data_IF_489023958676
#
_entry.id   IF_489023958676
#
_cell.length_a   1.000
_cell.length_b   1.000
_cell.length_c   1.000
_cell.angle_alpha   90.00
_cell.angle_beta   90.00
_cell.angle_gamma   90.00
#
_symmetry.space_group_name_H-M   'P 1'
#
loop_
_entity.id
_entity.type
_entity.pdbx_description
1 polymer ?
#
# COMPACT_ATOMS: atom_id res chain seq x y z
N UNK A 1 6.15 -23.66 -6.82
CA UNK A 1 5.28 -22.78 -7.75
C UNK A 1 4.53 -22.11 -6.09
N UNK A 2 4.93 -20.30 -5.86
CA UNK A 2 4.46 -20.05 -4.36
C UNK A 2 3.04 -20.11 -4.53
N UNK A 3 2.30 -20.82 -3.50
CA UNK A 3 1.10 -20.62 -3.31
C UNK A 3 0.24 -19.00 -3.70
N UNK A 4 -0.86 -19.53 -4.29
CA UNK A 4 -1.87 -18.19 -4.21
C UNK A 4 -1.71 -17.13 -3.13
N UNK A 5 -1.65 -17.57 -2.38
CA UNK A 5 -2.26 -17.05 -0.55
C UNK A 5 -0.62 -16.28 -0.18
N UNK A 6 0.69 -16.86 -0.51
CA UNK A 6 1.49 -16.48 -0.41
C UNK A 6 2.19 -15.16 -1.43
N UNK A 7 1.56 -15.34 -2.54
CA UNK A 7 1.66 -13.98 -3.35
C UNK A 7 0.98 -12.75 -2.78
N UNK A 8 -0.48 -13.19 -3.06
CA UNK A 8 -0.96 -11.95 -2.30
C UNK A 8 -0.68 -11.61 -0.68
N UNK A 9 -0.18 -12.00 0.35
CA UNK A 9 0.21 -11.84 1.10
C UNK A 9 2.13 -11.22 1.18
N UNK A 10 2.48 -11.31 0.00
CA UNK A 10 3.63 -10.52 0.46
C UNK A 10 3.37 -9.37 -0.36
N UNK A 11 2.62 -9.34 -1.91
CA UNK A 11 2.16 -7.92 -2.47
C UNK A 11 1.10 -7.20 -1.78
N UNK A 12 0.48 -7.57 -0.52
CA UNK A 12 0.37 -6.77 0.08
C UNK A 12 0.54 -6.00 1.58
N UNK A 13 1.77 -6.99 2.11
CA UNK A 13 2.90 -6.66 3.40
C UNK A 13 3.81 -5.49 2.38
N UNK A 14 3.81 -6.20 0.90
CA UNK A 14 5.19 -4.95 0.50
C UNK A 14 4.13 -3.38 -0.22
N UNK A 15 3.33 -3.42 -0.54
CA UNK A 15 2.36 -2.50 -0.96
C UNK A 15 2.51 -1.08 0.56
N UNK A 16 1.75 -1.99 1.72
CA UNK A 16 1.78 -1.25 3.24
C UNK A 16 3.11 -0.39 3.72
N UNK A 17 4.19 -1.32 3.45
CA UNK A 17 5.85 -0.88 3.64
C UNK A 17 5.93 0.59 2.96
N UNK A 18 5.61 0.24 1.45
CA UNK A 18 5.97 1.52 0.86
C UNK A 18 4.81 2.97 1.14
N UNK A 19 3.57 1.99 1.53
CA UNK A 19 2.36 3.42 2.45
C UNK A 19 2.92 4.19 3.18
N UNK A 20 3.84 3.35 4.49
CA UNK A 20 4.17 3.51 5.65
C UNK A 20 5.25 4.24 5.11
N UNK A 21 6.27 4.27 4.54
CA UNK A 21 7.38 5.10 4.22
C UNK A 21 7.17 6.52 3.67
N UNK A 22 6.02 6.62 2.37
CA UNK A 22 5.35 7.99 1.73
C UNK A 22 4.80 8.58 3.03
N UNK A 23 4.01 7.99 3.77
CA UNK A 23 3.58 8.93 4.82
C UNK A 23 4.69 9.96 5.65
N UNK A 24 5.05 8.96 6.15
CA UNK A 24 6.78 9.28 7.01
C UNK A 24 7.58 10.08 6.59
N UNK A 25 7.75 10.42 5.16
CA UNK A 25 8.48 11.41 4.43
C UNK A 25 7.48 12.34 4.14
N UNK A 26 6.10 12.36 3.45
CA UNK A 26 5.53 13.44 3.60
C UNK A 26 5.14 14.33 5.12
N UNK A 27 5.16 13.57 6.16
CA UNK A 27 5.37 13.77 7.52
C UNK A 27 6.59 14.77 7.95
N UNK A 28 7.23 14.40 7.58
CA UNK A 28 8.73 15.13 7.84
C UNK A 28 8.85 16.43 7.04
N UNK A 29 8.50 16.27 5.62
CA UNK A 29 8.46 17.44 4.71
C UNK A 29 7.28 18.02 5.28
N UNK A 30 6.57 17.99 5.41
CA UNK A 30 5.14 18.87 6.40
C UNK A 30 5.68 19.75 7.48
N UNK A 31 6.29 18.86 8.18
CA UNK A 31 6.95 19.74 9.67
C UNK A 31 8.15 20.37 9.16
N UNK A 32 9.13 20.16 8.42
CA UNK A 32 9.94 20.94 7.76
C UNK A 32 9.68 22.38 7.20
N UNK A 33 8.16 22.47 6.06
CA UNK A 33 8.25 23.11 5.74
C UNK A 33 7.21 24.16 6.99
N UNK A 34 6.45 23.43 7.84
CA UNK A 34 5.82 24.51 8.48
C UNK A 34 6.71 25.37 9.61
N UNK A 35 7.75 24.79 10.03
CA UNK A 35 8.99 25.36 10.58
C UNK A 35 9.74 26.54 9.85
N UNK A 36 10.15 26.36 8.38
CA UNK A 36 10.39 27.42 8.14
C UNK A 36 9.54 28.50 7.10
N UNK A 37 7.94 28.36 6.97
CA UNK A 37 7.07 29.20 6.16
C UNK A 37 6.41 29.98 7.53
N UNK A 38 6.14 29.11 8.90
CA UNK A 38 5.34 29.36 9.83
C UNK A 38 5.58 30.23 10.73
N UNK A 39 7.19 29.98 11.10
CA UNK A 39 8.24 30.22 11.95
C UNK A 39 8.92 31.62 12.18
N UNK A 40 9.45 31.21 10.93
CA UNK A 40 10.94 32.28 10.01
C UNK A 40 10.50 33.71 10.16
N UNK A 41 9.06 34.07 8.99
CA UNK A 41 8.68 35.41 9.40
C UNK A 41 8.53 36.08 10.37
N UNK A 42 8.15 35.10 11.32
CA UNK A 42 7.41 35.80 13.07
C UNK A 42 8.60 36.22 13.84
N UNK A 43 9.63 34.90 13.28
CA UNK A 43 11.24 35.76 14.11
C UNK A 43 11.68 36.93 13.46
N UNK A 44 11.75 37.06 12.27
CA UNK A 44 12.42 37.81 11.50
C UNK A 44 11.60 39.24 11.79
N UNK A 45 10.31 39.35 12.39
CA UNK A 45 9.72 40.55 12.34
C UNK A 45 9.90 40.97 13.70
N UNK A 46 9.98 40.00 14.59
CA UNK A 46 9.95 40.47 16.31
C UNK A 46 11.47 41.22 16.46
N UNK A 47 12.97 40.24 15.70
CA UNK A 47 13.61 40.48 15.98
C UNK A 47 13.97 41.71 15.32
N UNK A 48 13.51 41.99 14.45
CA UNK A 48 13.62 43.14 12.83
C UNK A 48 13.00 44.38 13.83
N UNK A 49 11.83 43.96 14.24
CA UNK A 49 10.48 45.38 15.02
C UNK A 49 11.83 45.91 15.88
N UNK A 50 12.65 45.24 17.06
CA UNK A 50 12.92 45.36 18.27
C UNK A 50 14.77 46.33 18.15
N UNK A 51 15.26 45.60 16.85
CA UNK A 51 16.32 46.15 16.39
C UNK A 51 15.90 47.69 16.16
N UNK A 52 14.88 47.82 14.67
CA UNK A 52 14.42 49.53 13.96
C UNK A 52 14.28 50.05 15.20
N UNK A 53 13.56 49.62 16.50
CA UNK A 53 12.97 50.68 17.49
C UNK A 53 14.87 50.94 18.50
N UNK A 54 16.18 50.85 18.06
CA UNK A 54 16.90 50.85 19.23
C UNK A 54 17.19 51.99 18.31
N UNK A 55 17.74 51.97 16.60
CA UNK A 55 18.03 52.45 15.87
C UNK A 55 17.78 53.94 15.73
N UNK A 56 15.97 53.93 16.09
CA UNK A 56 15.42 54.97 16.10
C UNK A 56 15.01 55.85 17.20
N UNK A 57 15.81 55.44 18.29
CA UNK A 57 15.55 55.87 19.06
C UNK A 57 17.13 55.48 20.47
N UNK A 58 18.00 56.57 20.16
CA UNK A 58 19.40 57.18 20.76
C UNK A 58 19.46 57.20 21.85
N UNK A 59 17.27 57.10 22.89
CA UNK A 59 18.40 57.74 24.56
C UNK A 59 16.88 56.73 25.15
N UNK A 60 16.66 55.93 24.57
CA UNK A 60 16.07 54.83 25.37
C UNK A 60 17.16 53.88 26.54
N UNK A 61 17.10 54.58 28.21
CA UNK A 61 18.07 53.70 28.92
C UNK A 61 17.73 52.53 29.26
N UNK A 62 17.29 51.73 28.78
CA UNK A 62 17.41 50.09 28.45
C UNK A 62 18.34 49.82 27.42
N UNK A 63 19.53 48.92 27.63
CA UNK A 63 20.60 48.38 27.18
C UNK A 63 19.67 47.80 26.11
N UNK A 64 19.85 47.67 24.37
CA UNK A 64 19.88 47.12 23.59
C UNK A 64 20.17 45.67 24.03
N UNK A 65 20.54 45.20 24.69
CA UNK A 65 21.13 44.18 24.85
C UNK A 65 20.03 43.50 26.46
N UNK A 66 19.53 44.38 27.01
CA UNK A 66 17.88 43.87 27.81
C UNK A 66 17.00 43.64 26.95
N UNK A 67 16.61 44.66 26.12
CA UNK A 67 15.32 44.26 24.73
C UNK A 67 15.65 43.48 23.99
N UNK A 68 16.48 42.78 23.60
CA UNK A 68 16.91 41.63 23.03
C UNK A 68 16.96 40.43 23.78
N UNK A 69 17.14 40.44 24.89
CA UNK A 69 16.97 39.03 26.08
C UNK A 69 15.68 38.94 26.26
N UNK A 70 14.47 40.26 26.26
CA UNK A 70 13.58 40.19 26.46
C UNK A 70 13.07 39.54 25.40
N UNK A 71 13.46 39.62 24.00
CA UNK A 71 12.67 39.51 22.83
C UNK A 71 13.62 37.45 22.67
N UNK A 72 14.59 38.05 22.92
CA UNK A 72 15.32 36.76 23.39
C UNK A 72 14.55 35.41 23.98
N UNK A 73 14.41 36.01 25.43
CA UNK A 73 13.21 34.87 25.84
C UNK A 73 11.72 34.38 25.35
N UNK A 74 11.53 35.09 24.98
CA UNK A 74 9.77 34.85 23.80
C UNK A 74 10.27 33.97 23.19
N UNK A 75 11.35 34.21 22.27
CA UNK A 75 11.91 33.28 21.17
C UNK A 75 12.35 32.05 21.81
N UNK A 76 13.46 31.80 22.40
CA UNK A 76 13.69 30.79 23.26
C UNK A 76 13.13 29.71 23.71
N UNK A 77 11.62 29.85 22.99
CA UNK A 77 10.65 29.29 23.83
C UNK A 77 10.35 28.25 22.24
N UNK A 78 10.93 28.39 21.09
CA UNK A 78 10.84 27.92 19.83
C UNK A 78 12.46 27.96 19.31
N UNK A 79 13.40 28.66 19.49
CA UNK A 79 14.23 28.75 18.10
C UNK A 79 15.85 29.52 19.38
N UNK A 80 16.81 29.05 19.48
CA UNK A 80 18.32 29.71 19.45
C UNK A 80 17.89 31.19 19.48
N UNK A 81 18.28 32.36 19.93
CA UNK A 81 18.93 33.75 20.01
C UNK A 81 19.08 33.72 18.18
N UNK A 82 19.27 34.40 17.49
CA UNK A 82 19.97 34.96 16.03
C UNK A 82 21.07 35.86 16.73
N UNK A 83 22.17 35.40 15.49
CA UNK A 83 23.09 36.59 15.94
C UNK A 83 22.80 37.51 15.03
N UNK A 84 23.25 38.84 15.47
CA UNK A 84 22.95 40.51 14.49
C UNK A 84 23.87 40.62 14.54
N UNK A 85 23.90 41.15 13.00
CA UNK A 85 25.03 41.71 12.76
C UNK A 85 25.07 43.27 12.01
N UNK A 86 25.85 44.27 11.99
CA UNK A 86 25.83 45.55 11.25
C UNK A 86 26.10 44.83 9.48
N UNK A 87 25.89 45.75 8.72
CA UNK A 87 26.39 45.62 6.99
C UNK A 87 28.13 45.41 7.59
N UNK A 88 28.86 45.25 7.92
CA UNK A 88 30.42 45.09 7.77
C UNK A 88 30.63 43.38 8.56
N UNK A 89 29.93 43.21 9.17
CA UNK A 89 29.83 41.62 9.85
C UNK A 89 29.99 42.12 11.19
N UNK A 90 30.02 42.88 11.94
CA UNK A 90 30.40 43.04 13.37
C UNK A 90 29.02 42.71 14.33
N UNK A 91 29.19 42.18 15.09
CA UNK A 91 28.38 41.59 15.91
C UNK A 91 27.49 42.81 16.69
N UNK A 92 26.50 42.94 16.74
CA UNK A 92 25.24 43.64 17.40
C UNK A 92 24.92 43.11 18.49
N UNK A 93 24.63 41.64 18.43
CA UNK A 93 23.68 40.79 19.55
C UNK A 93 23.98 39.24 18.99
N UNK A 94 24.63 38.55 20.27
CA UNK A 94 24.65 37.53 20.05
C UNK A 94 24.62 36.81 21.74
N UNK A 95 23.24 36.03 22.17
CA UNK A 95 23.24 35.73 22.93
C UNK A 95 24.66 35.06 24.50
N UNK A 96 25.46 33.92 23.39
CA UNK A 96 26.48 33.20 23.81
C UNK A 96 27.98 34.23 23.41
N UNK A 97 28.54 34.82 23.85
CA UNK A 97 29.25 35.27 23.51
C UNK A 97 31.14 34.86 23.30
N UNK A 98 31.03 33.35 23.15
CA UNK A 98 31.94 32.55 22.52
C UNK A 98 32.18 32.49 20.95
N UNK A 99 31.29 33.47 20.21
CA UNK A 99 31.13 33.82 19.26
C UNK A 99 31.70 35.31 18.61
N UNK A 100 33.01 35.25 19.10
CA UNK A 100 33.71 36.42 18.73
C UNK A 100 33.89 36.86 17.38
N UNK A 101 33.81 36.20 15.77
CA UNK A 101 33.24 36.70 15.04
C UNK A 101 32.60 35.67 14.11
N UNK A 102 31.42 35.68 12.90
CA UNK A 102 31.08 34.87 11.96
C UNK A 102 31.38 35.88 11.02
N UNK A 103 32.20 34.63 10.30
CA UNK A 103 32.80 34.17 9.05
C UNK A 103 31.27 34.84 7.70
N UNK A 104 31.46 35.90 7.33
CA UNK A 104 30.86 36.40 6.18
C UNK A 104 29.85 35.30 4.81
N UNK A 105 30.78 34.33 4.75
CA UNK A 105 30.36 33.83 3.90
C UNK A 105 29.08 32.58 3.70
N UNK A 106 28.72 33.26 5.26
CA UNK A 106 27.09 32.38 5.39
C UNK A 106 26.13 33.54 4.50
N UNK A 107 26.23 34.00 3.60
CA UNK A 107 25.62 34.99 2.73
C UNK A 107 23.98 34.47 2.47
N UNK A 108 24.01 33.09 1.98
CA UNK A 108 22.66 32.52 1.44
C UNK A 108 21.46 32.65 2.83
N UNK A 109 21.77 32.57 3.94
CA UNK A 109 20.99 32.75 5.14
C UNK A 109 20.78 34.25 6.04
N UNK A 110 20.82 35.03 5.41
CA UNK A 110 20.61 36.32 5.97
C UNK A 110 19.95 36.72 5.65
N UNK A 111 18.60 37.61 6.71
CA UNK A 111 17.43 38.29 6.69
C UNK A 111 17.82 39.71 7.00
N UNK A 112 18.21 40.74 5.41
CA UNK A 112 18.31 41.97 5.98
C UNK A 112 17.19 42.81 6.29
N UNK A 113 17.53 43.41 7.23
CA UNK A 113 16.61 44.53 8.03
C UNK A 113 17.08 45.60 7.62
N UNK A 114 16.26 46.83 6.80
CA UNK A 114 16.35 47.99 6.69
C UNK A 114 16.11 48.90 7.75
N UNK A 115 16.61 49.63 8.72
CA UNK A 115 16.57 50.07 9.67
C UNK A 115 16.23 51.73 9.54
N UNK A 116 16.98 52.67 8.48
CA UNK A 116 17.19 53.38 7.64
C UNK A 116 17.49 53.44 6.58
N UNK A 117 17.27 54.81 5.67
CA UNK A 117 17.73 55.01 4.38
C UNK A 117 19.35 54.74 4.36
N UNK A 118 19.96 53.76 3.50
CA UNK A 118 21.20 53.07 3.54
C UNK A 118 21.81 52.31 4.95
N UNK A 119 21.26 52.57 6.09
CA UNK A 119 21.15 51.69 7.09
C UNK A 119 20.70 50.22 7.04
N UNK A 120 21.52 48.85 6.76
CA UNK A 120 20.87 47.44 6.55
C UNK A 120 21.74 46.93 8.18
N UNK A 121 20.73 45.55 8.66
CA UNK A 121 21.40 44.65 9.58
C UNK A 121 21.11 43.51 8.97
N UNK A 122 21.94 42.51 9.30
CA UNK A 122 21.59 41.01 9.25
C UNK A 122 21.37 40.44 10.17
N UNK A 123 20.16 39.78 10.09
CA UNK A 123 19.52 39.07 11.29
C UNK A 123 20.25 37.48 10.65
N UNK A 124 21.51 36.98 11.52
CA UNK A 124 22.31 35.46 11.19
C UNK A 124 20.95 34.67 12.24
N UNK A 125 20.21 34.08 11.72
CA UNK A 125 19.58 33.17 12.29
C UNK A 125 20.54 31.94 12.80
N UNK A 126 20.31 31.46 14.21
CA UNK A 126 21.35 30.10 14.56
C UNK A 126 21.60 28.86 13.82
N UNK A 127 22.70 28.58 13.99
CA UNK A 127 22.51 26.76 12.91
C UNK A 127 21.92 25.93 13.39
N UNK A 128 21.21 25.83 11.82
CA UNK A 128 19.20 24.49 12.01
C UNK A 128 20.17 23.30 12.28
N UNK A 129 20.91 23.25 12.64
CA UNK A 129 21.70 21.62 12.99
C UNK A 129 20.39 21.19 13.53
N UNK A 130 19.59 20.49 13.45
CA UNK A 130 18.60 19.39 14.36
C UNK A 130 18.82 19.10 15.49
N UNK A 131 20.33 18.79 15.84
CA UNK A 131 20.66 18.58 16.83
C UNK A 131 20.72 19.46 18.02
N UNK A 132 21.15 20.96 17.65
CA UNK A 132 21.21 22.07 18.73
C UNK A 132 19.83 22.36 19.86
N UNK A 133 18.34 22.31 19.02
CA UNK A 133 17.26 23.27 19.36
C UNK A 133 15.83 21.77 19.75
N UNK A 134 16.68 22.34 21.37
CA UNK A 134 15.41 21.50 22.42
C UNK A 134 14.16 21.70 22.07
N UNK A 135 13.57 22.38 21.84
CA UNK A 135 12.02 22.12 20.98
C UNK A 135 12.09 21.72 19.39
N UNK A 136 12.98 22.18 18.78
CA UNK A 136 13.08 21.12 17.19
C UNK A 136 12.95 19.34 17.89
N UNK A 137 13.75 19.31 18.61
CA UNK A 137 13.94 17.74 19.25
C UNK A 137 12.91 17.59 19.54
N UNK A 138 12.00 18.31 20.43
CA UNK A 138 10.93 17.93 21.20
C UNK A 138 9.56 17.86 19.99
N UNK A 139 9.67 18.73 19.06
CA UNK A 139 7.86 18.32 18.02
C UNK A 139 8.78 17.68 16.91
N UNK A 140 10.06 17.84 16.80
CA UNK A 140 10.70 15.83 16.21
C UNK A 140 10.17 15.03 16.65
N UNK A 141 10.57 14.44 18.23
CA UNK A 141 10.51 13.32 18.71
C UNK A 141 8.61 12.93 18.92
N UNK A 142 8.14 14.06 19.33
CA UNK A 142 6.73 13.93 19.21
C UNK A 142 6.13 13.60 18.28
N UNK A 143 6.44 13.85 16.95
CA UNK A 143 6.15 13.73 14.92
C UNK A 143 6.19 12.61 15.30
N UNK A 144 7.73 12.07 15.05
CA UNK A 144 8.59 10.82 14.98
C UNK A 144 7.69 9.80 15.70
N UNK A 145 7.68 9.94 16.98
CA UNK A 145 6.62 8.36 17.80
C UNK A 145 5.09 8.29 17.66
N UNK A 146 4.57 9.41 16.85
CA UNK A 146 3.45 9.49 16.62
C UNK A 146 3.44 8.72 14.96
N UNK A 147 4.78 9.04 14.10
CA UNK A 147 4.52 8.61 13.13
C UNK A 147 4.79 6.94 13.16
N UNK A 148 5.83 7.16 14.03
CA UNK A 148 6.18 5.09 14.57
C UNK A 148 4.99 4.43 15.23
N UNK A 149 3.96 5.72 15.28
CA UNK A 149 2.94 4.71 16.11
C UNK A 149 1.87 4.36 15.01
N UNK A 150 1.46 5.73 14.15
CA UNK A 150 0.69 5.31 13.52
C UNK A 150 1.63 4.36 11.73
N UNK A 151 2.70 4.06 11.75
CA UNK A 151 3.48 2.59 11.22
C UNK A 151 3.38 1.51 11.75
N UNK A 152 3.20 1.58 13.08
CA UNK A 152 3.04 0.12 13.87
C UNK A 152 1.70 -0.48 13.41
N UNK A 153 0.29 0.46 13.84
CA UNK A 153 -0.99 0.24 13.81
C UNK A 153 -1.32 0.22 12.30
N UNK A 154 -0.76 0.71 11.26
CA UNK A 154 -0.80 0.73 9.63
C UNK A 154 -0.44 -1.15 9.69
N UNK A 155 0.81 -1.47 9.61
CA UNK A 155 1.58 -2.76 9.60
C UNK A 155 0.13 -3.59 10.20
N UNK A 156 -0.23 -3.67 11.58
CA UNK A 156 -1.46 -4.03 11.81
C UNK A 156 -2.41 -4.55 11.34
N UNK A 157 -3.03 -3.39 11.24
CA UNK A 157 -4.31 -3.40 10.12
C UNK A 157 -3.69 -4.11 8.99
N UNK A 158 -3.23 -3.87 8.57
CA UNK A 158 -3.09 -4.45 7.03
C UNK A 158 -2.25 -5.99 6.90
N UNK A 159 -1.46 -6.51 7.91
CA UNK A 159 -1.45 -8.22 8.21
C UNK A 159 -2.66 -8.78 8.84
N UNK A 160 -3.96 -7.95 9.18
CA UNK A 160 -4.66 -8.57 9.55
C UNK A 160 -6.04 -8.65 8.28
N UNK A 161 -6.24 -7.33 7.96
CA UNK A 161 -6.50 -7.80 6.70
C UNK A 161 -6.24 -8.75 5.54
N UNK A 162 -5.15 -8.26 5.49
CA UNK A 162 -4.70 -9.59 4.36
C UNK A 162 -4.84 -10.98 4.84
N UNK A 163 -4.45 -11.31 6.14
CA UNK A 163 -4.80 -12.64 6.70
C UNK A 163 -6.37 -12.78 6.37
N UNK A 164 -6.96 -11.75 6.65
CA UNK A 164 -8.68 -12.01 6.45
C UNK A 164 -8.97 -12.60 4.75
N UNK A 165 -8.59 -11.50 4.50
CA UNK A 165 -8.93 -11.34 2.80
C UNK A 165 -8.80 -12.93 2.32
N UNK A 166 -7.31 -13.15 2.52
CA UNK A 166 -6.16 -14.23 1.92
C UNK A 166 -7.50 -15.66 2.05
N UNK A 167 -8.02 -15.34 3.42
CA UNK A 167 -8.58 -16.86 4.43
C UNK A 167 -10.40 -17.22 3.80
N UNK A 168 -10.66 -15.76 3.27
CA UNK A 168 -12.02 -15.60 2.39
C UNK A 168 -12.05 -15.76 1.17
N UNK A 169 -11.01 -15.23 0.09
CA UNK A 169 -10.87 -15.57 -1.28
C UNK A 169 -9.86 -16.47 -1.79
N UNK A 170 -8.36 -16.67 -1.19
CA UNK A 170 -7.75 -17.47 -1.49
C UNK A 170 -7.90 -18.90 -1.23
N UNK A 171 -8.43 -19.41 0.29
CA UNK A 171 -8.49 -20.75 0.77
C UNK A 171 -9.51 -21.15 -0.73
N UNK A 172 -10.60 -20.42 -0.52
CA UNK A 172 -11.56 -21.04 -1.20
C UNK A 172 -11.29 -21.48 -3.04
N UNK A 173 -10.92 -20.24 -3.41
CA UNK A 173 -10.61 -20.39 -4.85
C UNK A 173 -9.67 -21.64 -4.69
N UNK A 174 -8.38 -21.78 -4.24
CA UNK A 174 -7.92 -22.89 -3.86
C UNK A 174 -8.07 -24.28 -3.93
N UNK A 175 -9.23 -24.62 -2.71
CA UNK A 175 -10.67 -25.30 -2.89
C UNK A 175 -10.84 -25.98 -4.18
N UNK A 176 -11.09 -25.02 -4.73
CA UNK A 176 -12.14 -25.07 -6.16
C UNK A 176 -11.00 -25.51 -7.06
N UNK A 177 -9.90 -24.80 -7.06
CA UNK A 177 -8.37 -25.53 -7.91
C UNK A 177 -8.37 -26.65 -8.04
N UNK A 178 -7.92 -27.12 -6.45
CA UNK A 178 -7.42 -28.20 -6.34
C UNK A 178 -8.63 -29.89 -6.41
N UNK A 179 -9.92 -29.55 -6.05
CA UNK A 179 -10.66 -30.27 -6.51
C UNK A 179 -10.93 -30.25 -8.14
N UNK A 180 -11.25 -29.13 -9.14
CA UNK A 180 -11.56 -29.10 -10.26
C UNK A 180 -11.17 -30.45 -11.39
N UNK A 181 -10.06 -30.78 -10.97
CA UNK A 181 -9.85 -32.31 -12.00
C UNK A 181 -10.62 -33.45 -11.86
N UNK A 182 -11.13 -33.93 -10.14
CA UNK A 182 -11.63 -34.85 -9.65
C UNK A 182 -13.21 -34.44 -9.77
N UNK A 183 -13.88 -33.17 -10.54
CA UNK A 183 -15.10 -32.87 -10.84
C UNK A 183 -15.43 -33.96 -12.10
N UNK A 184 -14.68 -34.20 -13.10
CA UNK A 184 -14.61 -35.40 -13.97
C UNK A 184 -14.80 -36.80 -13.68
N UNK A 185 -14.70 -37.03 -13.03
CA UNK A 185 -14.23 -38.39 -12.15
C UNK A 185 -15.22 -38.42 -10.96
N UNK A 186 -14.97 -37.92 -10.13
CA UNK A 186 -15.80 -38.28 -8.99
C UNK A 186 -17.44 -37.68 -8.88
N UNK A 187 -18.37 -38.00 -7.77
CA UNK A 187 -19.53 -37.07 -7.09
C UNK A 187 -19.56 -36.38 -6.16
N UNK A 188 -18.06 -35.56 -6.33
CA UNK A 188 -17.74 -34.17 -5.12
C UNK A 188 -18.29 -32.88 -5.61
N UNK A 189 -19.34 -32.20 -5.25
CA UNK A 189 -19.96 -31.35 -5.34
C UNK A 189 -18.81 -29.95 -4.43
N UNK A 190 -18.52 -29.42 -4.76
CA UNK A 190 -17.45 -28.19 -5.13
C UNK A 190 -17.66 -27.07 -3.43
N UNK A 191 -19.65 -26.37 -4.50
CA UNK A 191 -19.75 -25.91 -3.27
C UNK A 191 -19.96 -26.18 -1.62
N UNK A 192 -20.55 -27.47 -1.82
CA UNK A 192 -20.51 -27.99 -0.39
C UNK A 192 -19.13 -27.87 0.52
N UNK A 193 -17.95 -28.29 -0.17
CA UNK A 193 -16.42 -27.51 0.62
C UNK A 193 -16.15 -25.99 0.92
N UNK A 194 -17.46 -25.09 0.38
CA UNK A 194 -16.47 -23.61 1.37
C UNK A 194 -17.41 -23.24 2.06
N UNK A 195 -16.88 -22.80 2.95
CA UNK A 195 -17.21 -22.11 4.06
C UNK A 195 -18.55 -21.07 3.73
N UNK A 196 -19.84 -21.03 4.78
CA UNK A 196 -20.26 -19.95 4.29
C UNK A 196 -20.27 -18.43 4.23
N UNK A 197 -19.32 -18.14 4.84
CA UNK A 197 -18.65 -16.68 4.97
C UNK A 197 -17.74 -16.42 3.18
N UNK A 198 -17.84 -17.55 2.30
CA UNK A 198 -16.79 -17.08 1.36
C UNK A 198 -17.88 -16.26 0.55
N UNK A 199 -17.38 -15.19 0.16
CA UNK A 199 -17.52 -13.76 -1.12
C UNK A 199 -18.88 -14.52 -1.83
N UNK A 200 -19.97 -13.93 -2.27
CA UNK A 200 -21.10 -14.42 -3.00
C UNK A 200 -20.33 -14.83 -4.28
N UNK A 201 -19.50 -14.03 -4.97
CA UNK A 201 -19.07 -14.27 -6.19
C UNK A 201 -18.20 -15.67 -6.29
N UNK A 202 -17.81 -16.19 -5.23
CA UNK A 202 -17.04 -17.08 -5.24
C UNK A 202 -18.17 -18.73 -4.96
N UNK A 203 -19.16 -18.15 -4.37
CA UNK A 203 -19.87 -18.99 -4.06
C UNK A 203 -20.90 -19.29 -5.44
N UNK A 204 -21.21 -18.45 -6.40
CA UNK A 204 -21.88 -18.25 -7.39
C UNK A 204 -20.78 -19.82 -8.15
N UNK A 205 -19.56 -18.35 -8.52
CA UNK A 205 -18.31 -19.95 -9.15
C UNK A 205 -18.71 -21.28 -8.98
N UNK A 206 -18.60 -21.63 -7.32
CA UNK A 206 -18.70 -22.83 -7.25
C UNK A 206 -19.43 -23.23 -7.48
N UNK A 207 -21.20 -23.22 -7.74
CA UNK A 207 -22.57 -23.25 -7.82
C UNK A 207 -22.48 -23.30 -9.49
N UNK A 208 -21.79 -22.58 -10.27
CA UNK A 208 -22.15 -22.74 -11.83
C UNK A 208 -20.87 -24.04 -12.21
N UNK A 209 -19.88 -24.35 -11.15
CA UNK A 209 -18.81 -25.39 -11.69
C UNK A 209 -19.56 -27.07 -10.99
N UNK A 210 -20.74 -26.80 -10.38
CA UNK A 210 -21.34 -27.59 -10.32
C UNK A 210 -22.27 -28.41 -10.99
N UNK A 211 -23.03 -27.17 -11.71
CA UNK A 211 -23.86 -27.15 -12.27
C UNK A 211 -23.41 -27.63 -14.05
N UNK A 212 -22.02 -27.38 -14.18
CA UNK A 212 -21.24 -27.93 -15.59
C UNK A 212 -21.13 -29.55 -14.96
N UNK A 213 -20.93 -29.49 -14.20
CA UNK A 213 -20.35 -30.89 -14.18
C UNK A 213 -21.30 -31.89 -14.04
N UNK A 214 -22.58 -31.78 -13.62
CA UNK A 214 -24.06 -32.03 -13.68
C UNK A 214 -24.40 -32.24 -15.05
N UNK A 215 -23.93 -31.61 -15.84
CA UNK A 215 -24.64 -31.46 -17.32
C UNK A 215 -23.40 -31.95 -18.42
N UNK A 216 -22.09 -32.19 -18.13
CA UNK A 216 -21.33 -32.81 -18.47
C UNK A 216 -21.53 -34.28 -18.72
N UNK A 217 -21.71 -34.78 -16.88
CA UNK A 217 -22.41 -36.32 -17.00
C UNK A 217 -23.87 -36.51 -17.40
N UNK A 218 -24.65 -35.78 -17.78
CA UNK A 218 -25.83 -36.05 -18.64
C UNK A 218 -25.63 -36.41 -20.04
N UNK A 219 -24.73 -35.72 -20.26
CA UNK A 219 -24.27 -35.40 -21.78
C UNK A 219 -24.02 -36.65 -21.80
N UNK A 220 -23.04 -37.35 -21.12
CA UNK A 220 -22.11 -39.10 -20.97
C UNK A 220 -23.25 -39.66 -20.99
N UNK A 221 -23.89 -39.93 -20.29
CA UNK A 221 -25.26 -40.64 -20.03
C UNK A 221 -26.25 -40.87 -21.46
N UNK A 222 -26.08 -39.68 -21.72
CA UNK A 222 -27.23 -40.12 -22.76
C UNK A 222 -26.23 -40.18 -24.29
N UNK A 223 -25.26 -40.25 -24.29
CA UNK A 223 -24.41 -40.95 -25.34
C UNK A 223 -23.88 -42.27 -24.81
N UNK A 224 -23.91 -43.28 -24.14
CA UNK A 224 -24.28 -43.75 -23.87
C UNK A 224 -25.20 -44.68 -23.42
N UNK A 225 -26.45 -44.41 -23.82
CA UNK A 225 -28.07 -44.72 -23.79
C UNK A 225 -28.23 -44.89 -25.71
N UNK A 226 -27.72 -43.48 -26.16
CA UNK A 226 -28.02 -43.58 -27.90
C UNK A 226 -26.99 -44.78 -28.34
N UNK A 227 -25.54 -45.09 -27.60
CA UNK A 227 -25.02 -45.94 -28.41
C UNK A 227 -25.82 -47.54 -28.22
N UNK A 228 -26.15 -47.48 -26.88
CA UNK A 228 -26.67 -49.18 -26.47
C UNK A 228 -28.03 -48.98 -27.66
N UNK A 229 -29.12 -47.96 -27.73
CA UNK A 229 -30.12 -48.53 -28.42
C UNK A 229 -29.84 -48.58 -29.94
N UNK A 230 -29.02 -47.97 -30.28
CA UNK A 230 -27.75 -47.91 -31.73
C UNK A 230 -27.84 -49.72 -31.81
N UNK A 231 -26.93 -50.26 -30.91
CA UNK A 231 -26.28 -51.81 -30.69
C UNK A 231 -27.47 -52.36 -30.95
N UNK A 232 -28.46 -52.27 -30.44
CA UNK A 232 -30.11 -52.72 -30.15
C UNK A 232 -30.65 -53.13 -31.13
N UNK A 233 -30.56 -51.29 -31.83
CA UNK A 233 -31.27 -51.67 -33.23
C UNK A 233 -30.89 -52.18 -34.14
N UNK A 234 -29.48 -52.36 -34.55
CA UNK A 234 -28.98 -52.97 -35.59
C UNK A 234 -28.53 -54.12 -35.34
N UNK A 235 -28.65 -55.05 -34.12
CA UNK A 235 -28.34 -56.48 -33.59
C UNK A 235 -29.31 -57.11 -34.58
N UNK A 236 -30.63 -56.75 -34.16
CA UNK A 236 -32.25 -57.23 -34.91
C UNK A 236 -32.21 -57.47 -36.10
N UNK A 237 -31.48 -56.17 -37.12
CA UNK A 237 -32.02 -56.73 -38.33
C UNK A 237 -30.29 -57.69 -39.27
N UNK A 238 -29.01 -57.09 -38.47
CA UNK A 238 -27.61 -58.33 -38.75
C UNK A 238 -28.07 -59.54 -38.25
N UNK A 239 -28.89 -60.03 -37.43
CA UNK A 239 -29.44 -61.51 -36.90
C UNK A 239 -30.53 -61.77 -37.87
N UNK A 240 -31.57 -60.77 -38.71
CA UNK A 240 -32.17 -61.59 -39.69
C UNK A 240 -31.52 -61.63 -41.02
N UNK A 241 -30.35 -60.88 -41.51
CA UNK A 241 -29.52 -61.14 -42.18
C UNK A 241 -28.53 -62.41 -42.42
N UNK A 242 -28.35 -62.74 -41.19
CA UNK A 242 -27.49 -63.99 -40.83
C UNK A 242 -28.22 -64.90 -41.38
N UNK A 243 -29.64 -64.86 -40.42
CA UNK A 243 -30.61 -66.26 -40.69
C UNK A 243 -31.00 -65.96 -42.40
N UNK A 244 -30.98 -65.47 -43.18
CA UNK A 244 -31.24 -65.29 -44.50
C UNK A 244 -30.33 -66.00 -45.49
N UNK A 245 -28.54 -65.08 -44.82
CA UNK A 245 -27.66 -65.95 -45.51
C UNK A 245 -27.37 -67.38 -45.30
N UNK A 246 -27.74 -67.71 -43.89
CA UNK A 246 -27.29 -69.69 -43.24
C UNK A 246 -28.52 -70.12 -43.90
N UNK A 247 -30.06 -69.41 -44.43
CA UNK A 247 -30.95 -70.16 -45.08
C UNK A 247 -30.30 -70.89 -46.19
N UNK A 248 -30.26 -69.41 -46.83
CA UNK A 248 -29.77 -70.40 -48.55
C UNK A 248 -28.44 -70.61 -48.79
N UNK A 249 -27.43 -71.28 -47.71
CA UNK A 249 -26.91 -71.83 -47.42
C UNK A 249 -27.23 -73.20 -47.50
N UNK A 250 -28.10 -73.84 -46.42
CA UNK A 250 -28.87 -75.02 -46.03
C UNK A 250 -29.81 -75.41 -47.32
N UNK A 251 -30.12 -74.69 -48.36
CA UNK A 251 -30.88 -75.02 -49.41
C UNK A 251 -30.29 -75.03 -50.27
N UNK A 252 -29.02 -75.02 -49.97
CA UNK A 252 -27.82 -75.45 -51.43
C UNK A 252 -26.97 -76.66 -50.44
N UNK A 253 -27.22 -77.12 -49.46
CA UNK A 253 -26.42 -78.44 -48.97
C UNK A 253 -27.75 -79.55 -48.67
N UNK A 254 -29.02 -79.14 -49.17
CA UNK A 254 -30.24 -80.34 -48.53
C UNK A 254 -29.83 -81.15 -49.87
N UNK A 255 -29.10 -82.36 -50.15
CA UNK A 255 -29.10 -82.79 -50.86
C UNK A 255 -30.49 -83.89 -51.42
N UNK A 256 -31.11 -84.03 -52.55
CA UNK A 256 -32.34 -84.53 -53.71
C UNK A 256 -32.74 -85.45 -52.69
N UNK A 257 -34.29 -85.88 -52.54
CA UNK A 257 -34.77 -87.09 -52.12
C UNK A 257 -34.52 -87.97 -52.99
N UNK A 258 -33.69 -89.40 -53.09
CA UNK A 258 -33.31 -90.73 -53.75
C UNK A 258 -34.98 -91.36 -53.43
N UNK A 259 -35.72 -90.77 -54.29
CA UNK A 259 -36.72 -92.17 -54.38
C UNK A 259 -36.79 -92.71 -55.88
N UNK A 260 -35.97 -93.97 -56.02
CA UNK A 260 -36.07 -94.74 -57.14
C UNK A 260 -37.74 -95.77 -57.50
N UNK A 261 -38.17 -95.99 -58.50
CA UNK A 261 -39.21 -96.68 -58.48
C UNK A 261 -40.54 -96.26 -58.42
#
# INVERSE_FOLDING_TARGET
>A
MQSLRQQIFRSMVAMTIICACLIVVAQVAFAYYAIIYRYMPKVAEMYGTAAIKYYQSPVLGHSFVDEMDYVTKLVNEFAEAPVITDAQGNILYAKNMNVMYVDLAFESRKIPVEVEKNKTIYIIPPDYSLNNYKYVKQVVYERTLACIGFGIIAVLLTSFLSNSLAKRIADPIQVLTANAPQMSTSDVQVSGLLHADAPDEVLKLATSLDQMRHEVRRQIELRRQMTADIAHELRTPMSVISAKIESLRDDVINPLPHHFQ
#
